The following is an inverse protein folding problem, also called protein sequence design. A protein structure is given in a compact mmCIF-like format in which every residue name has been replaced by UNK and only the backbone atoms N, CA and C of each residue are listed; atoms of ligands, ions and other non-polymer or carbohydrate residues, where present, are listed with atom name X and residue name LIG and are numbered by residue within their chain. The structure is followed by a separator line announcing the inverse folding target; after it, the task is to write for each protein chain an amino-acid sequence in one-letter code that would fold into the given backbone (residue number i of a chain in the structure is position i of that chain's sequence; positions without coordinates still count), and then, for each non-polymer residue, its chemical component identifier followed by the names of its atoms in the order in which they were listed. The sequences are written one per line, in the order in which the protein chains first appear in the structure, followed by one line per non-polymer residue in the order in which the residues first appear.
data_IF_955921774601
#
_entry.id   IF_955921774601
#
_cell.length_a   1.000
_cell.length_b   1.000
_cell.length_c   1.000
_cell.angle_alpha   90.00
_cell.angle_beta   90.00
_cell.angle_gamma   90.00
#
_symmetry.space_group_name_H-M   'P 1'
#
loop_
_entity.id
_entity.type
_entity.pdbx_description
1 polymer ?
#
# COMPACT_ATOMS: atom_id res chain seq x y z
N UNK A 1 14.83 23.81 -1.70
CA UNK A 1 15.52 23.00 -1.04
C UNK A 1 16.13 23.07 0.10
N UNK A 2 16.08 23.92 0.81
CA UNK A 2 16.31 24.79 2.45
C UNK A 2 15.51 23.55 2.78
N UNK A 3 13.91 23.84 2.50
CA UNK A 3 12.89 23.18 3.45
C UNK A 3 12.90 21.71 3.97
N UNK A 4 13.42 20.93 2.67
CA UNK A 4 13.24 19.67 3.15
C UNK A 4 14.42 19.39 3.60
N UNK A 5 15.60 19.87 3.87
CA UNK A 5 16.61 19.34 4.72
C UNK A 5 17.15 18.63 3.29
N UNK A 6 17.48 17.98 2.03
CA UNK A 6 17.56 17.60 1.28
C UNK A 6 18.23 17.86 0.25
N UNK A 7 19.71 17.86 -0.02
CA UNK A 7 20.04 18.14 -0.75
C UNK A 7 19.90 17.27 -2.13
N UNK A 8 19.08 18.09 -3.40
CA UNK A 8 19.38 17.46 -5.08
C UNK A 8 19.97 17.63 -5.74
N UNK A 9 20.43 16.77 -6.36
CA UNK A 9 21.67 17.08 -7.74
C UNK A 9 20.47 17.33 -9.19
N UNK A 10 20.47 19.04 -9.36
CA UNK A 10 20.25 18.90 -10.80
C UNK A 10 20.92 18.63 -11.57
N UNK A 11 20.97 17.84 -12.29
CA UNK A 11 21.83 17.41 -13.51
C UNK A 11 21.37 17.48 -14.78
N UNK A 12 20.72 18.69 -15.71
CA UNK A 12 20.43 18.49 -16.97
C UNK A 12 20.75 17.62 -17.76
N UNK A 13 19.62 16.74 -18.22
CA UNK A 13 20.19 15.66 -18.92
C UNK A 13 19.18 15.67 -20.07
N UNK A 14 20.17 15.72 -21.62
CA UNK A 14 19.92 16.38 -22.81
C UNK A 14 18.59 14.96 -23.44
N UNK A 15 17.82 14.88 -22.54
CA UNK A 15 16.69 13.97 -23.04
C UNK A 15 15.49 14.91 -23.96
N UNK A 16 14.85 14.29 -24.48
CA UNK A 16 13.30 14.94 -25.14
C UNK A 16 12.17 14.46 -24.36
N UNK A 17 12.00 15.72 -23.41
CA UNK A 17 11.08 16.08 -22.50
C UNK A 17 9.67 14.78 -23.12
N UNK A 18 9.72 15.41 -24.38
CA UNK A 18 8.58 14.45 -25.02
C UNK A 18 8.34 12.58 -24.92
N UNK A 19 9.75 12.06 -24.36
CA UNK A 19 9.98 10.70 -24.30
C UNK A 19 9.62 10.29 -22.46
N UNK A 20 9.43 11.52 -22.01
CA UNK A 20 9.19 11.19 -20.48
C UNK A 20 7.27 10.78 -20.50
N UNK A 21 7.30 9.54 -20.39
CA UNK A 21 6.03 8.46 -20.57
C UNK A 21 5.54 8.87 -19.14
N UNK A 22 3.82 8.78 -18.69
CA UNK A 22 3.55 8.48 -17.68
C UNK A 22 4.36 7.29 -17.26
N UNK A 23 4.23 6.16 -18.02
CA UNK A 23 4.63 4.84 -18.08
C UNK A 23 6.07 4.95 -17.05
N UNK A 24 6.76 5.90 -17.61
CA UNK A 24 8.28 5.95 -17.41
C UNK A 24 8.33 6.71 -15.92
N UNK A 25 7.67 7.25 -15.85
CA UNK A 25 7.57 8.19 -14.45
C UNK A 25 6.64 7.05 -13.50
N UNK A 26 5.68 6.16 -13.56
CA UNK A 26 5.35 4.97 -12.26
C UNK A 26 6.31 4.12 -11.86
N UNK A 27 7.17 3.82 -13.15
CA UNK A 27 8.32 3.13 -12.91
C UNK A 27 9.41 3.86 -11.90
N UNK A 28 9.81 4.80 -11.92
CA UNK A 28 11.07 5.26 -11.30
C UNK A 28 10.13 6.37 -9.84
N UNK A 29 8.97 6.70 -9.96
CA UNK A 29 8.75 7.38 -8.51
C UNK A 29 7.41 6.44 -7.81
N UNK A 30 6.97 6.40 -7.03
CA UNK A 30 5.34 6.41 -6.45
C UNK A 30 4.26 6.85 -6.67
N UNK A 31 4.93 8.32 -7.22
CA UNK A 31 3.45 9.05 -7.98
C UNK A 31 2.60 8.45 -8.57
N UNK A 32 0.96 9.02 -7.87
CA UNK A 32 -0.02 8.57 -8.85
C UNK A 32 0.06 8.48 -10.76
N UNK A 33 -0.19 7.74 -11.51
CA UNK A 33 -0.21 8.13 -13.05
C UNK A 33 -1.30 9.42 -13.31
N UNK A 34 -1.75 9.66 -12.88
CA UNK A 34 -3.03 10.99 -12.66
C UNK A 34 -2.52 12.11 -12.38
N UNK A 35 -1.61 12.18 -11.32
CA UNK A 35 -1.03 12.99 -10.32
C UNK A 35 0.37 13.23 -11.34
N UNK A 36 1.08 12.72 -11.95
CA UNK A 36 2.27 12.60 -12.54
C UNK A 36 1.90 13.36 -13.97
N UNK A 37 0.54 12.55 -14.48
CA UNK A 37 0.18 13.04 -16.11
C UNK A 37 -0.34 14.75 -16.06
N UNK A 38 -0.85 14.91 -15.28
CA UNK A 38 -1.79 16.43 -15.10
C UNK A 38 -0.25 17.54 -14.44
N UNK A 39 1.12 17.06 -13.98
CA UNK A 39 1.84 17.61 -13.63
C UNK A 39 3.20 17.95 -14.72
N UNK A 40 2.89 16.45 -15.72
CA UNK A 40 3.64 16.89 -16.89
C UNK A 40 2.73 18.44 -18.02
N UNK A 41 1.51 17.90 -17.87
CA UNK A 41 0.51 18.64 -19.15
C UNK A 41 0.78 20.29 -18.46
N UNK A 42 0.57 20.59 -17.49
CA UNK A 42 1.00 21.86 -16.65
C UNK A 42 2.25 22.04 -17.12
N UNK A 43 3.30 21.43 -17.36
CA UNK A 43 4.82 22.14 -17.50
C UNK A 43 4.43 22.68 -18.89
N UNK A 44 3.59 22.52 -20.09
CA UNK A 44 3.41 23.15 -21.03
C UNK A 44 2.79 24.45 -21.31
N UNK A 45 2.27 25.02 -20.16
CA UNK A 45 1.24 26.16 -20.06
C UNK A 45 2.65 26.80 -18.79
N UNK A 46 2.67 28.14 -19.31
CA UNK A 46 3.24 29.45 -18.15
C UNK A 46 1.80 29.90 -17.64
N UNK A 47 1.54 29.36 -16.58
CA UNK A 47 0.77 30.22 -15.33
C UNK A 47 1.48 31.14 -14.51
N UNK A 48 1.66 32.01 -14.99
CA UNK A 48 1.99 33.52 -14.10
C UNK A 48 1.07 33.61 -12.75
N UNK A 49 1.10 33.27 -12.10
CA UNK A 49 0.31 33.67 -10.79
C UNK A 49 0.02 35.04 -10.19
N UNK A 50 -0.47 35.81 -10.83
CA UNK A 50 -1.11 37.12 -10.17
C UNK A 50 -2.70 37.14 -9.58
N UNK A 51 -2.50 36.78 -8.21
CA UNK A 51 -3.41 36.88 -7.33
C UNK A 51 -4.36 38.40 -6.83
N UNK A 52 -3.31 39.22 -7.48
CA UNK A 52 -3.55 40.92 -6.67
C UNK A 52 -5.35 41.31 -6.50
N UNK A 53 -5.74 40.68 -7.71
CA UNK A 53 -7.78 41.33 -8.00
C UNK A 53 -8.25 40.32 -6.57
N UNK A 54 -7.99 39.09 -6.47
CA UNK A 54 -8.67 38.00 -5.81
C UNK A 54 -8.11 38.24 -4.37
N UNK A 55 -7.20 38.97 -3.79
CA UNK A 55 -6.80 39.03 -2.48
C UNK A 55 -7.22 40.86 -2.27
N UNK A 56 -7.50 41.56 -3.26
CA UNK A 56 -8.54 42.80 -2.58
C UNK A 56 -9.89 42.25 -2.66
N UNK A 57 -10.36 41.22 -3.01
CA UNK A 57 -11.74 40.83 -3.04
C UNK A 57 -12.20 40.26 -1.27
N UNK A 58 -10.83 39.29 -1.50
CA UNK A 58 -10.85 38.41 -0.29
C UNK A 58 -10.07 38.31 0.34
N UNK A 59 -10.19 39.66 1.40
CA UNK A 59 -8.47 39.89 2.11
C UNK A 59 -8.12 39.05 3.26
N UNK A 60 -7.29 38.28 3.71
CA UNK A 60 -7.09 37.21 4.50
C UNK A 60 -5.79 37.31 4.33
N UNK A 61 -5.36 36.45 5.48
CA UNK A 61 -3.07 35.98 5.90
C UNK A 61 -3.30 34.78 5.09
N UNK A 62 -2.53 34.79 3.65
CA UNK A 62 -2.31 33.63 3.12
C UNK A 62 -1.15 32.65 3.84
N UNK A 63 -1.36 31.56 3.92
CA UNK A 63 0.11 30.84 3.67
C UNK A 63 1.28 30.70 3.23
N UNK A 64 2.22 31.19 3.26
CA UNK A 64 3.38 31.22 2.47
C UNK A 64 3.85 29.63 2.06
N UNK A 65 4.20 29.48 1.00
CA UNK A 65 4.84 28.30 0.31
C UNK A 65 5.73 27.36 0.96
N UNK A 66 6.35 27.94 1.51
CA UNK A 66 7.46 27.30 2.65
C UNK A 66 7.21 26.29 4.14
N UNK A 67 6.19 27.46 4.66
CA UNK A 67 4.93 27.25 5.31
C UNK A 67 3.96 25.93 4.88
N UNK A 68 3.81 25.86 4.15
CA UNK A 68 3.03 24.54 3.59
C UNK A 68 3.85 23.96 3.34
N UNK A 69 4.80 23.48 2.36
CA UNK A 69 5.41 22.63 2.64
C UNK A 69 5.81 21.66 3.80
N UNK A 70 6.90 22.86 4.40
CA UNK A 70 6.73 22.26 6.23
C UNK A 70 6.01 21.39 6.92
N UNK A 71 4.81 22.44 6.78
CA UNK A 71 3.41 21.64 7.60
C UNK A 71 2.88 20.60 7.02
N UNK A 72 2.77 20.33 5.07
CA UNK A 72 2.63 19.06 4.74
C UNK A 72 3.54 17.81 5.43
N UNK A 73 4.85 17.81 5.26
CA UNK A 73 6.27 16.99 5.45
C UNK A 73 5.68 17.11 7.27
N UNK A 74 5.21 17.59 7.44
CA UNK A 74 5.27 17.07 9.08
C UNK A 74 3.57 16.34 9.55
N UNK A 75 3.20 16.63 8.25
CA UNK A 75 1.57 16.07 8.55
C UNK A 75 2.12 14.15 7.65
N UNK A 76 2.80 14.27 7.30
CA UNK A 76 3.40 12.94 6.80
C UNK A 76 4.21 12.44 7.45
N UNK A 77 4.73 12.86 7.96
CA UNK A 77 5.53 12.09 9.45
C UNK A 77 4.54 10.91 10.40
N UNK A 78 3.29 11.35 9.76
CA UNK A 78 2.20 11.24 11.00
C UNK A 78 1.08 10.03 9.98
N UNK A 79 1.37 10.03 8.96
CA UNK A 79 0.86 9.08 7.73
C UNK A 79 0.37 7.59 8.00
N UNK A 80 1.33 6.89 9.40
CA UNK A 80 1.06 5.17 9.58
C UNK A 80 -0.09 6.06 10.87
N UNK A 81 0.21 6.98 11.38
CA UNK A 81 -0.98 6.95 12.52
C UNK A 81 -2.34 7.28 12.38
N UNK A 82 -3.23 6.32 11.41
CA UNK A 82 -4.35 6.55 11.08
C UNK A 82 -4.78 5.23 11.28
N UNK A 83 -6.49 5.07 10.74
CA UNK A 83 -6.98 3.87 10.77
C UNK A 83 -6.33 3.09 9.51
N UNK A 84 -6.43 3.41 8.40
CA UNK A 84 -5.69 2.83 7.50
C UNK A 84 -4.26 1.49 8.20
N UNK A 85 -4.04 1.73 9.38
CA UNK A 85 -2.85 0.99 9.75
C UNK A 85 -3.36 0.73 11.08
N UNK A 86 -4.18 0.60 11.48
CA UNK A 86 -4.90 0.47 13.10
C UNK A 86 -4.74 1.35 14.00
N UNK A 87 -3.75 2.43 13.84
CA UNK A 87 -3.13 2.71 14.83
C UNK A 87 -2.10 2.31 15.39
N UNK A 88 -1.77 0.94 14.81
CA UNK A 88 -0.60 -0.23 15.04
C UNK A 88 1.18 0.76 15.74
N UNK A 89 1.17 0.50 16.64
CA UNK A 89 2.77 1.01 17.42
C UNK A 89 3.96 0.50 16.73
N UNK A 90 3.69 -0.75 16.24
CA UNK A 90 4.55 -1.62 15.13
C UNK A 90 4.92 -0.70 14.18
N UNK A 91 3.71 -0.60 13.31
CA UNK A 91 3.79 0.29 12.28
C UNK A 91 4.44 1.67 12.06
N UNK A 92 4.03 2.44 13.28
CA UNK A 92 4.48 4.04 13.50
C UNK A 92 5.40 3.94 14.33
N UNK A 93 6.16 2.51 14.77
CA UNK A 93 8.01 2.53 15.03
C UNK A 93 8.43 2.65 13.90
N UNK A 94 8.35 1.91 12.67
CA UNK A 94 8.85 1.40 11.58
C UNK A 94 8.54 2.25 10.22
N UNK A 95 7.78 3.36 10.58
CA UNK A 95 7.64 4.40 9.45
C UNK A 95 9.20 5.19 9.73
N UNK A 96 9.30 5.76 8.40
CA UNK A 96 9.88 6.91 8.33
C UNK A 96 9.89 7.83 7.11
N UNK A 97 9.71 9.03 7.55
CA UNK A 97 9.41 10.18 6.58
C UNK A 97 10.22 9.64 5.24
N UNK A 98 11.17 8.80 5.11
CA UNK A 98 12.03 8.68 3.52
C UNK A 98 11.47 8.25 2.56
N UNK A 99 10.10 7.20 3.26
CA UNK A 99 9.10 6.27 2.31
C UNK A 99 8.38 7.26 1.52
N UNK A 100 7.93 6.71 0.13
CA UNK A 100 7.14 7.26 -0.60
C UNK A 100 5.67 7.43 0.30
N UNK A 101 5.09 8.79 0.44
CA UNK A 101 4.07 9.43 0.48
C UNK A 101 2.60 8.47 -0.02
N UNK A 102 2.89 8.45 -1.23
CA UNK A 102 1.99 7.72 -2.29
C UNK A 102 2.05 6.07 -2.19
N UNK A 103 2.10 5.07 -1.41
CA UNK A 103 2.17 3.64 -1.74
C UNK A 103 1.85 3.26 -3.17
N UNK A 104 2.66 2.35 -3.37
CA UNK A 104 2.34 1.00 -4.56
C UNK A 104 1.15 0.14 -4.29
N UNK A 105 0.43 -0.13 -5.37
CA UNK A 105 -0.38 -0.93 -4.96
C UNK A 105 -0.63 -2.39 -5.92
N UNK A 106 -1.00 -3.46 -5.68
CA UNK A 106 -1.13 -4.52 -6.77
C UNK A 106 -2.20 -5.71 -6.02
N UNK A 107 -3.39 -5.61 -6.74
CA UNK A 107 -4.53 -6.53 -6.07
C UNK A 107 -5.37 -6.74 -6.98
N UNK A 108 -6.41 -7.51 -6.79
CA UNK A 108 -7.31 -8.12 -7.33
C UNK A 108 -8.77 -8.14 -6.42
N UNK A 109 -9.95 -7.81 -7.21
CA UNK A 109 -11.19 -7.82 -7.17
C UNK A 109 -11.96 -8.55 -7.69
N UNK A 110 -12.46 -9.72 -6.91
CA UNK A 110 -13.25 -10.50 -7.56
C UNK A 110 -14.63 -10.47 -6.94
N UNK A 111 -15.77 -10.84 -7.89
CA UNK A 111 -17.43 -11.01 -7.45
C UNK A 111 -17.56 -12.23 -7.76
N UNK A 112 -18.37 -12.56 -6.31
CA UNK A 112 -19.09 -13.86 -5.95
C UNK A 112 -20.36 -13.78 -4.71
N UNK A 113 -21.03 -15.32 -4.99
CA UNK A 113 -22.89 -15.28 -4.38
C UNK A 113 -22.72 -15.50 -2.77
N UNK A 114 -21.02 -15.87 -2.50
CA UNK A 114 -20.70 -16.15 -1.20
C UNK A 114 -21.76 -15.00 -0.44
N UNK A 115 -21.89 -15.65 0.65
CA UNK A 115 -22.26 -14.46 1.75
C UNK A 115 -20.95 -13.97 2.64
N UNK A 116 -21.05 -12.91 3.09
CA UNK A 116 -20.26 -11.91 4.21
C UNK A 116 -19.62 -12.93 4.74
N UNK A 117 -20.31 -13.61 5.56
CA UNK A 117 -19.58 -14.41 6.90
C UNK A 117 -18.93 -15.82 6.35
N UNK A 118 -19.33 -16.33 5.08
CA UNK A 118 -18.76 -17.53 4.72
C UNK A 118 -16.89 -16.92 4.11
N UNK A 119 -17.17 -15.90 3.43
CA UNK A 119 -16.11 -15.24 2.75
C UNK A 119 -15.27 -14.60 4.36
N UNK A 120 -15.67 -14.12 5.11
CA UNK A 120 -15.06 -13.93 6.71
C UNK A 120 -14.44 -15.30 7.42
N UNK A 121 -15.28 -16.02 7.50
CA UNK A 121 -14.36 -17.28 8.14
C UNK A 121 -13.27 -17.92 7.11
N UNK A 122 -13.17 -17.85 5.17
CA UNK A 122 -12.45 -18.19 4.81
C UNK A 122 -11.38 -17.46 5.15
N UNK A 123 -10.97 -15.77 5.05
CA UNK A 123 -10.30 -14.83 4.85
C UNK A 123 -9.12 -14.96 6.79
N UNK A 124 -10.56 -15.59 7.56
CA UNK A 124 -9.86 -15.30 9.03
C UNK A 124 -8.64 -17.03 9.01
N UNK A 125 -8.96 -17.74 7.72
CA UNK A 125 -8.00 -19.47 7.82
C UNK A 125 -6.57 -18.75 7.23
N UNK A 126 -5.98 -17.69 6.76
CA UNK A 126 -5.08 -17.56 6.81
C UNK A 126 -3.79 -17.73 7.82
N UNK A 127 -2.66 -18.44 6.85
CA UNK A 127 -1.60 -19.06 7.24
C UNK A 127 -2.49 -20.19 8.36
N UNK A 128 -3.35 -20.81 8.09
CA UNK A 128 -3.82 -22.07 8.30
C UNK A 128 -3.53 -23.48 7.20
N UNK A 129 -3.88 -24.23 6.93
CA UNK A 129 -4.32 -25.38 6.19
C UNK A 129 -4.09 -24.61 4.34
N UNK A 130 -4.88 -23.85 4.48
CA UNK A 130 -4.67 -23.82 2.67
C UNK A 130 -3.48 -22.56 2.76
N UNK A 131 -2.84 -22.31 4.01
CA UNK A 131 -1.54 -21.30 3.95
C UNK A 131 -1.87 -19.86 4.06
N UNK A 132 -1.10 -19.47 2.48
CA UNK A 132 -1.53 -18.22 2.07
C UNK A 132 -2.57 -18.10 0.71
N UNK A 133 -3.48 -19.46 0.83
CA UNK A 133 -4.52 -19.20 -0.09
C UNK A 133 -3.70 -19.63 -1.77
N UNK A 134 -2.76 -19.61 -2.25
CA UNK A 134 -2.24 -19.35 -3.44
C UNK A 134 -0.73 -18.61 -3.45
N UNK A 135 0.27 -19.43 -4.15
CA UNK A 135 1.23 -18.99 -4.48
C UNK A 135 2.31 -19.24 -3.40
N UNK A 136 1.95 -20.56 -2.29
CA UNK A 136 2.63 -20.53 -1.31
C UNK A 136 4.23 -20.93 -1.34
N UNK A 137 4.77 -21.66 -2.34
CA UNK A 137 5.92 -22.09 -2.63
C UNK A 137 6.60 -20.30 -1.98
N UNK A 138 6.52 -19.57 -3.04
CA UNK A 138 6.90 -18.14 -3.63
C UNK A 138 6.68 -17.48 -2.32
N UNK A 139 6.32 -17.41 -1.01
CA UNK A 139 5.99 -16.69 0.16
C UNK A 139 6.91 -17.71 0.95
N UNK A 140 6.99 -19.24 0.92
CA UNK A 140 8.17 -19.76 1.74
C UNK A 140 9.17 -19.73 1.12
N UNK A 141 9.75 -19.34 0.08
CA UNK A 141 10.70 -18.61 -0.34
C UNK A 141 11.02 -17.37 0.17
N UNK A 142 10.19 -16.86 0.02
CA UNK A 142 10.34 -15.15 0.54
C UNK A 142 11.03 -15.60 2.11
N UNK A 143 10.44 -16.14 3.25
CA UNK A 143 10.91 -16.23 4.38
C UNK A 143 11.46 -16.59 4.36
N UNK A 144 12.20 -17.84 3.58
CA UNK A 144 13.25 -18.23 3.95
C UNK A 144 14.58 -17.73 3.30
N UNK A 145 14.53 -16.55 2.62
CA UNK A 145 15.63 -15.59 2.30
C UNK A 145 15.66 -14.36 3.70
N UNK A 146 14.65 -14.54 4.04
CA UNK A 146 14.56 -13.51 5.13
C UNK A 146 15.17 -14.23 6.63
N UNK A 147 14.86 -15.45 6.91
CA UNK A 147 15.40 -16.02 7.81
C UNK A 147 17.15 -16.34 7.95
N UNK A 148 17.78 -16.28 6.38
CA UNK A 148 19.49 -16.65 5.79
C UNK A 148 19.50 -15.24 5.91
N UNK A 149 19.06 -13.70 5.67
CA UNK A 149 19.52 -13.32 6.90
C UNK A 149 19.47 -12.63 7.87
N UNK A 150 19.52 -13.90 8.67
CA UNK A 150 18.72 -13.95 10.56
C UNK A 150 17.96 -13.34 11.03
N UNK A 151 16.75 -12.45 10.31
CA UNK A 151 15.71 -12.02 10.55
C UNK A 151 14.60 -13.17 11.21
N UNK A 152 14.28 -13.34 12.05
CA UNK A 152 13.91 -14.14 12.89
C UNK A 152 11.94 -14.04 13.11
N UNK A 153 11.33 -14.43 12.43
CA UNK A 153 9.98 -14.56 11.99
C UNK A 153 9.18 -14.92 13.19
N UNK A 154 8.30 -14.83 13.66
CA UNK A 154 6.89 -15.57 14.16
C UNK A 154 6.64 -16.71 12.74
N UNK A 155 6.54 -17.92 13.63
CA UNK A 155 5.79 -19.22 12.37
C UNK A 155 4.59 -19.36 13.01
N UNK A 156 3.66 -19.80 12.30
CA UNK A 156 2.27 -20.37 12.24
C UNK A 156 1.26 -18.71 12.52
N UNK A 157 -0.04 -19.22 13.18
CA UNK A 157 -1.18 -18.43 13.69
C UNK A 157 -0.96 -18.94 15.06
N UNK A 158 -2.29 -18.11 15.61
CA UNK A 158 -2.77 -18.56 16.95
C UNK A 158 -3.80 -19.67 16.50
N UNK A 159 -4.46 -20.37 17.28
CA UNK A 159 -5.20 -21.67 18.00
C UNK A 159 -6.78 -21.29 17.77
N UNK A 160 -7.49 -20.21 17.12
CA UNK A 160 -8.53 -19.71 17.11
C UNK A 160 -9.22 -19.54 15.84
N UNK A 161 -10.41 -19.51 15.10
CA UNK A 161 -11.55 -19.05 14.89
C UNK A 161 -11.22 -18.02 13.89
N UNK A 162 -11.00 -17.20 14.26
CA UNK A 162 -11.00 -15.62 14.18
C UNK A 162 -9.65 -15.30 14.76
N UNK A 163 -9.44 -14.38 13.47
CA UNK A 163 -7.87 -13.61 14.13
C UNK A 163 -8.56 -11.99 14.87
N UNK A 164 -7.26 -11.83 15.68
CA UNK A 164 -7.96 -10.35 16.25
C UNK A 164 -6.64 -9.64 16.01
N UNK A 165 -7.07 -8.48 16.15
CA UNK A 165 -5.77 -7.39 16.42
C UNK A 165 -4.54 -7.54 17.10
N UNK A 166 -3.61 -7.35 16.46
CA UNK A 166 -2.33 -7.93 17.24
C UNK A 166 -1.64 -9.50 16.71
N UNK A 167 -2.56 -10.60 16.37
CA UNK A 167 -2.02 -11.76 15.95
C UNK A 167 -0.73 -11.66 14.78
N UNK A 168 0.23 -12.29 15.23
CA UNK A 168 0.92 -13.14 14.42
C UNK A 168 0.72 -13.99 13.29
N UNK A 169 0.83 -13.92 12.10
CA UNK A 169 0.41 -15.14 10.83
C UNK A 169 1.53 -14.83 10.64
N UNK A 170 2.50 -16.07 10.73
CA UNK A 170 3.62 -16.28 10.23
C UNK A 170 4.51 -14.98 10.55
N UNK A 171 4.86 -14.75 9.01
CA UNK A 171 5.61 -12.92 8.94
C UNK A 171 5.18 -12.12 8.57
N UNK A 172 3.65 -11.71 9.36
CA UNK A 172 2.46 -10.71 9.22
C UNK A 172 2.03 -10.48 10.28
N UNK A 173 1.89 -9.31 10.66
CA UNK A 173 0.67 -9.33 12.18
C UNK A 173 -0.38 -8.58 11.74
N UNK A 174 -1.44 -8.90 12.43
CA UNK A 174 -2.82 -8.21 12.23
C UNK A 174 -3.06 -6.93 13.01
N UNK A 175 -3.22 -6.03 12.08
CA UNK A 175 -3.47 -4.23 12.68
C UNK A 175 -4.85 -3.91 12.36
N UNK A 176 -5.74 -4.98 11.66
CA UNK A 176 -7.10 -4.32 11.43
C UNK A 176 -7.82 -5.30 11.61
N UNK A 177 -8.88 -5.65 12.29
CA UNK A 177 -9.86 -6.50 11.96
C UNK A 177 -11.08 -5.42 12.36
N UNK A 178 -11.89 -5.98 10.99
CA UNK A 178 -13.40 -4.75 10.95
C UNK A 178 -14.49 -6.23 10.51
N UNK A 179 -15.07 -7.06 11.72
CA UNK A 179 -15.95 -8.56 11.15
C UNK A 179 -16.97 -8.10 9.80
N UNK A 180 -16.28 -9.13 9.15
CA UNK A 180 -17.32 -9.29 7.80
C UNK A 180 -17.14 -7.83 6.93
N UNK A 181 -15.86 -6.87 6.94
CA UNK A 181 -15.62 -6.26 6.30
C UNK A 181 -13.87 -5.98 5.91
N UNK A 182 -13.21 -6.06 7.05
CA UNK A 182 -12.00 -5.81 6.68
C UNK A 182 -10.80 -6.53 7.48
N UNK A 183 -10.06 -7.25 6.75
CA UNK A 183 -9.14 -7.77 7.49
C UNK A 183 -7.36 -6.74 7.18
N UNK A 184 -6.72 -6.50 7.78
CA UNK A 184 -5.33 -6.02 7.25
C UNK A 184 -3.74 -6.88 8.12
N UNK A 185 -3.32 -7.08 7.37
CA UNK A 185 -2.21 -7.23 8.35
C UNK A 185 -0.69 -6.45 7.65
N UNK A 186 -0.28 -6.08 8.52
CA UNK A 186 1.27 -5.26 8.49
C UNK A 186 2.31 -6.62 7.75
N UNK A 187 3.38 -6.24 6.95
CA UNK A 187 4.07 -6.79 6.29
C UNK A 187 5.29 -6.83 7.45
N UNK A 188 6.07 -7.90 7.73
CA UNK A 188 7.01 -8.56 8.63
C UNK A 188 8.41 -8.59 8.48
N UNK A 189 8.51 -9.03 7.46
CA UNK A 189 9.57 -8.88 6.70
C UNK A 189 10.57 -7.99 6.28
N UNK A 190 12.02 -8.15 6.57
CA UNK A 190 13.37 -7.13 6.41
C UNK A 190 12.98 -6.70 4.97
N UNK A 191 12.34 -5.46 4.67
CA UNK A 191 12.24 -4.91 3.32
C UNK A 191 12.22 -3.58 3.19
N UNK A 192 13.03 -3.11 2.09
CA UNK A 192 13.71 -1.59 1.76
C UNK A 192 12.06 -0.62 1.79
N UNK A 193 11.29 -0.34 2.67
CA UNK A 193 9.72 0.22 3.38
C UNK A 193 8.99 -0.65 4.04
N UNK A 194 7.74 0.28 3.56
CA UNK A 194 6.63 -0.82 5.09
C UNK A 194 5.41 -0.90 4.19
N UNK A 195 4.87 -2.24 4.02
CA UNK A 195 3.48 -2.81 3.47
C UNK A 195 2.60 -3.34 4.21
N UNK A 196 1.03 -3.25 3.60
CA UNK A 196 0.13 -4.15 4.12
C UNK A 196 -0.31 -5.12 3.17
N UNK A 197 -1.30 -5.88 3.62
CA UNK A 197 -1.50 -6.57 2.92
C UNK A 197 -3.61 -6.61 3.13
N UNK A 198 -4.19 -6.33 2.20
CA UNK A 198 -5.42 -5.99 2.72
C UNK A 198 -6.96 -6.87 2.40
N UNK A 199 -7.65 -7.15 2.94
CA UNK A 199 -8.88 -8.03 2.62
C UNK A 199 -9.51 -7.62 2.80
N UNK A 200 -10.48 -6.75 1.84
CA UNK A 200 -11.89 -5.69 1.86
C UNK A 200 -13.21 -6.55 1.39
N UNK A 201 -13.80 -6.36 2.22
CA UNK A 201 -15.58 -7.12 2.05
C UNK A 201 -16.43 -6.19 1.30
N UNK A 202 -17.30 -6.37 0.87
CA UNK A 202 -18.36 -5.53 0.15
C UNK A 202 -19.35 -5.76 -0.21
N UNK A 203 -20.59 -6.05 0.15
CA UNK A 203 -21.97 -6.11 0.09
C UNK A 203 -22.35 -4.94 -1.12
N UNK A 204 -22.81 -5.51 -2.35
CA UNK A 204 -23.67 -4.94 -3.47
C UNK A 204 -25.08 -5.13 -3.43
N UNK A 205 -25.81 -6.20 -2.06
CA UNK A 205 -26.93 -6.48 -2.52
C UNK A 205 -26.86 -7.54 -3.13
N UNK A 206 -26.99 -7.90 -4.23
CA UNK A 206 -27.31 -8.65 -5.41
C UNK A 206 -25.71 -9.80 -5.17
N UNK A 207 -24.86 -9.31 -5.18
CA UNK A 207 -23.81 -9.96 -4.52
C UNK A 207 -22.77 -9.26 -4.26
N UNK A 208 -21.73 -10.13 -3.25
CA UNK A 208 -20.49 -9.69 -2.72
C UNK A 208 -18.93 -9.30 -3.51
N UNK A 209 -18.49 -8.91 -3.16
CA UNK A 209 -17.20 -8.71 -3.36
C UNK A 209 -15.73 -8.70 -2.72
N UNK A 210 -14.96 -9.64 -2.95
CA UNK A 210 -13.67 -9.72 -2.29
C UNK A 210 -12.46 -8.77 -2.87
N UNK A 211 -12.08 -7.89 -2.33
CA UNK A 211 -10.49 -7.36 -2.80
C UNK A 211 -9.07 -7.84 -2.03
N UNK A 212 -8.47 -8.61 -2.62
CA UNK A 212 -6.98 -8.26 -2.22
C UNK A 212 -6.21 -7.60 -2.59
N UNK A 213 -5.82 -7.13 -1.67
CA UNK A 213 -4.81 -6.27 -2.47
C UNK A 213 -3.43 -5.65 -1.29
N UNK A 214 -2.16 -5.49 -1.29
CA UNK A 214 -1.29 -5.07 -0.95
C UNK A 214 -0.91 -3.36 -1.30
N UNK A 215 -0.56 -3.34 -0.33
CA UNK A 215 0.34 -1.65 -0.51
C UNK A 215 1.61 -1.75 -0.02
N UNK A 216 2.08 -0.79 -1.10
CA UNK A 216 3.63 -0.86 0.11
C UNK A 216 4.21 0.68 -0.29
N UNK A 217 4.64 1.29 0.48
CA UNK A 217 5.38 2.53 0.37
C UNK A 217 7.15 2.55 0.54
N UNK A 218 7.69 2.38 -0.70
CA UNK A 218 9.02 2.39 -1.07
C UNK A 218 10.12 2.90 0.05
N UNK A 219 10.83 2.41 0.20
CA UNK A 219 12.31 3.71 0.90
C UNK A 219 13.04 3.96 -0.14
N UNK A 220 12.63 5.27 -0.92
CA UNK A 220 13.18 5.72 -1.67
C UNK A 220 13.49 4.85 -3.17
N UNK A 221 14.90 4.83 -3.87
CA UNK A 221 14.77 4.08 -5.21
C UNK A 221 15.13 2.48 -4.83
N UNK A 222 15.87 1.78 -3.73
CA UNK A 222 15.86 0.60 -3.32
C UNK A 222 14.41 -0.13 -2.68
N UNK A 223 13.52 0.61 -2.52
CA UNK A 223 12.40 0.36 -2.50
C UNK A 223 11.19 -0.17 -3.57
N UNK A 224 11.92 1.03 -4.90
CA UNK A 224 11.27 1.15 -6.11
C UNK A 224 11.61 -0.52 -6.67
N UNK A 225 13.09 -0.46 -6.58
CA UNK A 225 13.48 -1.66 -7.52
C UNK A 225 13.39 -3.34 -6.47
N UNK A 226 12.92 -3.14 -5.47
CA UNK A 226 12.08 -4.12 -4.98
C UNK A 226 10.28 -4.60 -5.00
N UNK A 227 10.03 -3.35 -5.36
CA UNK A 227 8.77 -3.73 -6.07
C UNK A 227 8.33 -3.70 -7.04
N UNK A 228 9.35 -3.99 -8.13
CA UNK A 228 9.32 -3.51 -9.42
C UNK A 228 10.05 -5.32 -10.02
N UNK A 229 10.70 -5.69 -8.79
CA UNK A 229 10.82 -7.00 -9.07
C UNK A 229 9.74 -7.97 -8.63
N UNK A 230 8.71 -7.88 -7.28
CA UNK A 230 8.31 -8.86 -7.57
C UNK A 230 6.73 -8.19 -8.38
N UNK A 231 6.90 -7.45 -9.29
CA UNK A 231 5.29 -7.19 -9.84
C UNK A 231 5.08 -8.67 -10.72
N UNK A 232 5.80 -9.05 -11.25
CA UNK A 232 5.19 -10.68 -11.73
C UNK A 232 4.90 -11.60 -10.76
N UNK A 233 5.43 -11.72 -9.53
CA UNK A 233 4.31 -12.67 -8.71
C UNK A 233 3.22 -11.84 -8.46
N UNK A 234 3.31 -10.62 -7.99
CA UNK A 234 2.23 -10.10 -7.65
C UNK A 234 0.56 -9.76 -8.71
N UNK A 235 1.08 -10.05 -9.89
CA UNK A 235 0.22 -10.08 -10.70
C UNK A 235 -0.57 -11.57 -10.94
N UNK A 236 0.30 -12.83 -10.84
CA UNK A 236 -0.74 -13.99 -10.01
C UNK A 236 -0.79 -14.27 -8.71
N UNK A 237 -0.02 -13.57 -7.70
CA UNK A 237 -0.44 -14.20 -6.46
C UNK A 237 -1.89 -13.46 -5.84
N UNK A 238 -2.16 -12.24 -6.13
CA UNK A 238 -3.03 -11.55 -5.99
C UNK A 238 -4.89 -12.23 -6.34
N UNK A 239 -4.28 -12.25 -7.60
CA UNK A 239 -5.34 -12.91 -8.43
C UNK A 239 -5.74 -14.49 -7.84
N UNK A 240 -5.01 -14.78 -7.91
CA UNK A 240 -5.20 -16.15 -7.10
C UNK A 240 -5.48 -16.40 -6.10
N UNK A 241 -5.05 -15.34 -4.65
CA UNK A 241 -5.75 -15.74 -3.49
C UNK A 241 -7.20 -15.13 -3.35
N UNK A 242 -7.37 -14.37 -4.25
CA UNK A 242 -8.78 -13.85 -4.01
C UNK A 242 -10.01 -14.71 -5.07
N UNK A 243 -9.67 -15.49 -5.74
CA UNK A 243 -10.48 -16.59 -6.23
C UNK A 243 -10.50 -17.49 -5.92
N UNK A 244 -9.56 -17.84 -5.16
CA UNK A 244 -9.53 -19.19 -3.95
C UNK A 244 -10.21 -19.04 -2.97
N UNK A 245 -10.27 -17.67 -2.19
CA UNK A 245 -11.01 -16.91 -0.97
C UNK A 245 -12.15 -17.61 -1.55
N UNK A 246 -12.71 -16.74 -2.80
CA UNK A 246 -14.15 -16.68 -2.94
C UNK A 246 -14.84 -18.01 -3.28
N UNK A 247 -13.93 -18.83 -3.84
CA UNK A 247 -14.30 -20.26 -4.54
C UNK A 247 -14.68 -20.68 -2.96
N UNK A 248 -13.87 -21.14 -2.11
CA UNK A 248 -13.66 -22.05 -0.79
C UNK A 248 -14.79 -21.18 0.14
N UNK A 249 -15.13 -20.18 -0.26
CA UNK A 249 -16.80 -19.42 0.65
C UNK A 249 -17.79 -20.18 -0.61
N UNK A 250 -17.93 -19.82 -1.65
CA UNK A 250 -19.05 -20.86 -2.38
C UNK A 250 -18.83 -21.76 -2.29
N UNK A 251 -18.20 -23.03 -1.15
CA UNK A 251 -18.70 -24.14 -1.10
C UNK A 251 -18.90 -24.27 0.08
N UNK A 252 -18.50 -23.10 1.48
CA UNK A 252 -19.15 -23.17 2.04
C UNK A 252 -20.38 -23.05 2.83
N UNK A 253 -21.22 -22.54 2.13
CA UNK A 253 -22.26 -21.98 1.95
C UNK A 253 -23.64 -23.12 1.79
N UNK A 254 -23.02 -24.18 1.62
CA UNK A 254 -24.00 -25.58 1.88
C UNK A 254 -24.19 -25.69 3.06
#
# INVERSE_FOLDING_TARGET
MAVSGKRRWLIPIPFPTRWISVWFLNVITSVPPTTAKALIQGLKHDLLADDTALRALIPQRLIAFDDAVRRTLKEEEKLVNSSDWGYDAQAFARWRPEYGYFAKQAGFTVKTSASLAALWQVVNQIGGKERYFFGNILWQTRALMDRAIGHKLAKGRPEREYLQTGDAVDSWKVIVVEPEKQLTLLFGMKAPGLGRLCFTLEDKGDYRTIDVRAFWHPHGMPGLFYWLLMIPAHLFIFRGMAKRIARLAEQSTD
#
